data_IF_335637414505
#
_entry.id   IF_335637414505
#
_cell.length_a   1.000
_cell.length_b   1.000
_cell.length_c   1.000
_cell.angle_alpha   90.00
_cell.angle_beta   90.00
_cell.angle_gamma   90.00
#
_symmetry.space_group_name_H-M   'P 1'
#
loop_
_entity.id
_entity.type
_entity.pdbx_description
1 polymer ?
#
# COMPACT_ATOMS: atom_id res chain seq x y z
N UNK A 1 -22.03 -0.21 -52.67
CA UNK A 1 -21.94 0.04 -51.32
C UNK A 1 -22.97 -0.72 -50.46
N UNK A 2 -22.68 -2.27 -50.06
CA UNK A 2 -23.29 -3.13 -49.39
C UNK A 2 -23.72 -2.76 -48.60
N UNK A 3 -25.25 -3.24 -48.39
CA UNK A 3 -26.02 -2.81 -47.59
C UNK A 3 -25.94 -3.59 -45.85
N UNK A 4 -24.82 -4.40 -45.80
CA UNK A 4 -24.05 -4.86 -44.25
C UNK A 4 -23.40 -3.81 -44.06
N UNK A 5 -22.16 -3.12 -44.30
CA UNK A 5 -21.25 -2.05 -44.13
C UNK A 5 -22.15 -0.84 -43.57
N UNK A 6 -23.54 -0.58 -43.87
CA UNK A 6 -24.09 0.48 -43.08
C UNK A 6 -24.69 -0.10 -41.94
N UNK A 7 -24.86 -1.36 -41.78
CA UNK A 7 -25.51 -1.95 -40.51
C UNK A 7 -24.57 -2.49 -39.45
N UNK A 8 -22.85 -2.44 -40.08
CA UNK A 8 -22.27 -2.21 -39.30
C UNK A 8 -21.69 -0.92 -38.30
N UNK A 9 -21.58 0.45 -39.11
CA UNK A 9 -21.49 1.26 -39.26
C UNK A 9 -22.89 1.87 -38.21
N UNK A 10 -24.01 1.28 -38.41
CA UNK A 10 -25.20 1.71 -37.21
C UNK A 10 -24.58 1.09 -35.71
N UNK A 11 -24.73 0.09 -35.60
CA UNK A 11 -24.07 -1.07 -34.55
C UNK A 11 -22.54 -0.18 -33.76
N UNK A 12 -21.68 0.44 -34.60
CA UNK A 12 -20.68 1.17 -34.17
C UNK A 12 -21.03 2.71 -33.41
N UNK A 13 -22.29 3.12 -34.37
CA UNK A 13 -22.58 4.89 -33.51
C UNK A 13 -23.37 4.27 -32.05
N UNK A 14 -24.07 3.05 -32.41
CA UNK A 14 -24.78 2.56 -31.12
C UNK A 14 -24.51 2.36 -30.10
N UNK A 15 -22.96 1.56 -30.52
CA UNK A 15 -22.11 1.64 -29.14
C UNK A 15 -21.27 3.09 -29.06
N UNK A 16 -22.22 4.06 -28.62
CA UNK A 16 -21.41 5.54 -28.03
C UNK A 16 -20.41 4.74 -26.88
N UNK A 17 -19.01 4.97 -26.84
CA UNK A 17 -17.74 4.84 -26.20
C UNK A 17 -18.49 5.67 -25.18
N UNK A 18 -18.28 5.30 -23.71
CA UNK A 18 -18.73 6.30 -22.71
C UNK A 18 -17.77 6.92 -22.75
N UNK A 19 -18.30 8.37 -22.75
CA UNK A 19 -16.77 10.05 -22.79
C UNK A 19 -15.91 9.03 -21.70
N UNK A 20 -14.59 9.08 -22.07
CA UNK A 20 -13.42 9.27 -21.77
C UNK A 20 -13.60 10.11 -20.38
N UNK A 21 -13.63 9.47 -19.21
CA UNK A 21 -13.99 10.42 -17.80
C UNK A 21 -12.26 10.60 -17.76
N UNK A 22 -12.30 12.10 -17.82
CA UNK A 22 -11.39 12.91 -16.89
C UNK A 22 -10.12 12.20 -16.42
N UNK A 23 -9.15 12.21 -16.09
CA UNK A 23 -8.24 11.50 -14.50
C UNK A 23 -8.90 11.90 -13.48
N UNK A 24 -9.07 13.68 -13.40
CA UNK A 24 -9.73 13.59 -12.27
C UNK A 24 -10.90 13.66 -11.84
N UNK A 25 -12.35 13.27 -13.20
CA UNK A 25 -12.99 12.70 -12.62
C UNK A 25 -13.11 11.22 -12.22
N UNK A 26 -12.52 10.50 -12.98
CA UNK A 26 -11.96 9.15 -12.45
C UNK A 26 -11.38 9.18 -10.89
N UNK A 27 -10.99 9.94 -10.60
CA UNK A 27 -10.15 9.97 -9.25
C UNK A 27 -10.89 10.58 -8.11
N UNK A 28 -12.28 11.50 -9.06
CA UNK A 28 -12.92 12.05 -7.93
C UNK A 28 -14.01 11.02 -7.68
N UNK A 29 -14.19 10.38 -8.36
CA UNK A 29 -15.41 8.80 -8.31
C UNK A 29 -14.74 8.04 -7.49
N UNK A 30 -13.38 7.75 -7.55
CA UNK A 30 -13.15 6.53 -6.99
C UNK A 30 -13.01 7.10 -5.52
N UNK A 31 -12.49 8.34 -5.23
CA UNK A 31 -12.84 9.41 -3.87
C UNK A 31 -13.72 9.09 -3.13
N UNK A 32 -14.82 9.44 -4.02
CA UNK A 32 -16.14 9.62 -3.27
C UNK A 32 -16.56 7.87 -2.83
N UNK A 33 -16.67 7.32 -3.77
CA UNK A 33 -16.76 5.45 -3.35
C UNK A 33 -16.21 4.94 -2.43
N UNK A 34 -14.70 4.95 -2.08
CA UNK A 34 -13.93 5.23 -0.82
C UNK A 34 -14.45 5.93 0.16
N UNK A 35 -15.12 6.90 0.35
CA UNK A 35 -15.38 7.80 1.66
C UNK A 35 -16.95 7.21 1.26
N UNK A 36 -18.00 6.94 1.05
CA UNK A 36 -18.83 5.80 0.98
C UNK A 36 -18.84 4.79 2.19
N UNK A 37 -18.17 3.80 1.25
CA UNK A 37 -17.83 2.48 1.72
C UNK A 37 -16.99 2.69 3.01
N UNK A 38 -16.41 3.08 3.06
CA UNK A 38 -15.30 3.67 4.63
C UNK A 38 -16.37 4.24 5.71
N UNK A 39 -16.88 5.05 5.20
CA UNK A 39 -18.21 5.37 6.34
C UNK A 39 -19.16 4.57 6.66
N UNK A 40 -19.43 3.00 5.63
CA UNK A 40 -20.54 2.36 5.90
C UNK A 40 -20.03 1.18 6.97
N UNK A 41 -18.71 1.31 6.61
CA UNK A 41 -17.51 -0.21 6.81
C UNK A 41 -17.75 0.59 8.40
N UNK A 42 -17.46 1.68 8.79
CA UNK A 42 -17.48 1.98 10.00
C UNK A 42 -18.41 2.18 10.85
N UNK A 43 -19.58 2.32 10.25
CA UNK A 43 -20.74 2.13 11.18
C UNK A 43 -20.99 0.63 11.52
N UNK A 44 -20.92 -0.26 10.40
CA UNK A 44 -20.95 -1.73 10.12
C UNK A 44 -20.16 -2.10 11.16
N UNK A 45 -18.78 -1.79 11.69
CA UNK A 45 -17.63 -2.19 12.05
C UNK A 45 -18.11 -2.05 13.59
N UNK A 46 -18.75 -0.58 14.35
CA UNK A 46 -19.54 -0.31 15.63
C UNK A 46 -20.04 -1.62 15.94
N UNK A 47 -21.45 -1.44 15.00
CA UNK A 47 -22.67 -2.09 15.06
C UNK A 47 -21.77 -3.77 15.48
N UNK A 48 -21.03 -4.32 14.57
CA UNK A 48 -20.38 -5.51 14.96
C UNK A 48 -19.96 -5.82 16.28
N UNK A 49 -18.81 -4.60 16.49
CA UNK A 49 -18.13 -4.74 17.74
C UNK A 49 -19.02 -4.57 18.79
N UNK A 50 -20.38 -4.05 19.45
CA UNK A 50 -21.48 -3.86 20.37
C UNK A 50 -21.97 -4.88 19.95
N UNK A 51 -22.81 -5.57 19.23
CA UNK A 51 -23.26 -7.10 19.08
C UNK A 51 -21.97 -8.46 19.78
N UNK A 52 -20.66 -8.09 19.39
CA UNK A 52 -19.78 -9.01 20.18
C UNK A 52 -19.66 -8.68 21.47
N UNK A 53 -19.68 -7.61 21.92
CA UNK A 53 -19.28 -7.14 23.33
C UNK A 53 -20.45 -7.62 23.85
N UNK A 54 -21.70 -7.39 23.52
CA UNK A 54 -23.18 -8.06 24.15
C UNK A 54 -23.31 -9.50 24.17
N UNK A 55 -22.72 -10.34 23.28
CA UNK A 55 -22.07 -11.32 23.16
C UNK A 55 -21.37 -11.85 24.40
N UNK A 56 -20.43 -11.09 24.07
CA UNK A 56 -19.22 -11.93 24.65
C UNK A 56 -19.62 -11.65 26.63
N UNK A 57 -20.19 -11.15 27.01
CA UNK A 57 -20.02 -10.72 28.14
C UNK A 57 -21.36 -10.44 29.27
N UNK A 58 -22.61 -10.57 28.27
CA UNK A 58 -24.07 -11.04 28.50
C UNK A 58 -23.95 -12.51 29.23
N UNK A 59 -24.39 -12.62 30.28
CA UNK A 59 -24.36 -14.22 31.19
C UNK A 59 -25.57 -14.80 30.46
N UNK A 60 -25.46 -16.44 30.14
CA UNK A 60 -25.87 -17.31 29.21
C UNK A 60 -27.73 -16.99 30.07
N UNK A 61 -27.88 -17.03 30.99
CA UNK A 61 -29.40 -16.95 31.54
C UNK A 61 -30.60 -15.66 30.62
N UNK A 62 -29.55 -14.99 30.77
CA UNK A 62 -30.21 -13.22 29.86
C UNK A 62 -30.33 -13.70 28.60
N UNK A 63 -29.67 -14.63 27.97
CA UNK A 63 -29.53 -14.86 26.46
C UNK A 63 -30.86 -15.73 25.83
N UNK A 64 -30.76 -17.08 26.77
CA UNK A 64 -31.80 -17.91 26.93
C UNK A 64 -33.24 -17.40 26.75
N UNK A 65 -33.53 -16.68 27.52
CA UNK A 65 -34.51 -15.72 27.85
C UNK A 65 -35.14 -14.81 26.77
N UNK A 66 -33.92 -14.40 26.24
CA UNK A 66 -34.07 -13.98 24.84
C UNK A 66 -34.25 -14.72 23.71
N UNK A 67 -34.56 -16.47 23.90
CA UNK A 67 -34.38 -17.52 23.09
C UNK A 67 -33.39 -17.70 22.21
N UNK A 68 -32.01 -16.67 22.44
CA UNK A 68 -31.00 -16.60 22.13
C UNK A 68 -30.15 -18.25 22.33
N UNK A 69 -30.77 -19.60 21.88
CA UNK A 69 -30.42 -20.70 22.33
C UNK A 69 -28.61 -21.20 21.68
N UNK A 70 -29.03 -21.16 20.68
CA UNK A 70 -27.41 -21.01 19.71
C UNK A 70 -26.66 -20.32 19.22
N UNK A 71 -25.18 -20.34 20.12
CA UNK A 71 -24.25 -19.39 20.17
C UNK A 71 -22.79 -20.01 19.96
N UNK A 72 -21.70 -19.37 19.30
CA UNK A 72 -20.29 -20.15 19.81
C UNK A 72 -19.95 -20.03 21.04
N UNK A 73 -18.97 -20.98 21.37
CA UNK A 73 -18.45 -21.45 22.79
C UNK A 73 -17.99 -19.96 23.25
N UNK A 74 -18.13 -18.96 24.46
CA UNK A 74 -17.46 -18.55 24.72
C UNK A 74 -15.85 -18.34 25.03
N UNK A 75 -15.22 -19.30 24.59
CA UNK A 75 -13.74 -19.34 24.42
C UNK A 75 -13.71 -18.32 23.22
N UNK A 76 -13.74 -18.30 22.29
CA UNK A 76 -14.24 -17.77 20.77
C UNK A 76 -13.96 -16.09 21.65
N UNK A 77 -14.49 -15.72 22.30
CA UNK A 77 -14.48 -14.37 23.00
C UNK A 77 -13.06 -14.03 23.15
N UNK A 78 -12.31 -14.81 23.71
CA UNK A 78 -10.70 -14.52 23.83
C UNK A 78 -9.83 -14.82 22.80
N UNK A 79 -10.20 -16.17 22.18
CA UNK A 79 -9.56 -16.85 21.02
C UNK A 79 -9.75 -15.32 20.08
N UNK A 80 -10.38 -15.07 19.49
CA UNK A 80 -10.73 -13.57 18.45
C UNK A 80 -9.65 -13.05 18.45
N UNK A 81 -9.60 -12.00 20.12
CA UNK A 81 -8.42 -11.03 19.83
C UNK A 81 -7.11 -11.69 19.96
N UNK A 82 -7.09 -12.66 21.09
CA UNK A 82 -5.66 -13.32 20.75
C UNK A 82 -5.12 -13.70 19.34
N UNK A 83 -5.85 -14.54 18.54
CA UNK A 83 -5.27 -14.84 17.33
C UNK A 83 -5.04 -13.45 16.39
N UNK A 84 -6.14 -12.39 16.51
CA UNK A 84 -5.75 -10.64 15.48
C UNK A 84 -4.27 -10.33 15.94
N UNK A 85 -3.97 -10.13 17.52
CA UNK A 85 -2.68 -9.80 17.58
C UNK A 85 -1.45 -10.71 17.20
N UNK A 86 -1.70 -12.30 17.56
CA UNK A 86 -0.35 -13.04 16.77
C UNK A 86 -0.93 -12.78 15.26
N UNK A 87 -1.77 -12.23 14.70
CA UNK A 87 -1.80 -12.47 12.57
C UNK A 87 -0.66 -10.84 12.87
N UNK A 88 -1.04 -9.90 13.34
CA UNK A 88 -0.61 -9.02 13.14
C UNK A 88 1.18 -8.92 13.39
N UNK A 89 1.22 -9.25 14.74
CA UNK A 89 2.82 -9.86 14.71
C UNK A 89 3.15 -10.74 13.74
N UNK A 90 2.97 -11.67 13.44
CA UNK A 90 3.02 -12.38 12.40
C UNK A 90 3.54 -11.78 11.14
N UNK A 91 2.61 -11.30 10.63
CA UNK A 91 2.85 -9.87 9.25
C UNK A 91 3.65 -8.82 9.58
N UNK A 92 4.41 -8.76 10.71
CA UNK A 92 5.08 -7.85 10.87
C UNK A 92 6.67 -8.60 10.92
N UNK A 93 6.71 -9.75 11.42
CA UNK A 93 8.09 -10.68 11.14
C UNK A 93 7.87 -11.07 9.18
N UNK A 94 6.90 -11.28 8.69
CA UNK A 94 7.34 -11.83 7.25
C UNK A 94 7.90 -10.33 6.51
N UNK A 95 6.87 -9.05 7.11
CA UNK A 95 7.58 -7.88 6.55
C UNK A 95 8.25 -7.62 6.25
N UNK A 96 9.33 -7.73 8.11
CA UNK A 96 10.84 -7.26 8.03
C UNK A 96 11.33 -8.71 7.29
N UNK A 97 10.90 -9.84 7.18
CA UNK A 97 11.91 -11.11 6.73
C UNK A 97 11.72 -11.25 4.89
N UNK A 98 10.72 -10.19 4.15
CA UNK A 98 10.53 -9.93 3.20
C UNK A 98 11.69 -8.83 2.62
N UNK A 99 11.51 -7.53 3.89
CA UNK A 99 12.24 -6.69 2.97
C UNK A 99 13.79 -7.21 3.31
N UNK A 100 14.23 -7.91 4.37
CA UNK A 100 15.51 -8.70 4.09
C UNK A 100 16.08 -9.26 2.63
N UNK A 101 14.96 -9.99 2.46
CA UNK A 101 14.89 -10.59 1.32
C UNK A 101 15.54 -10.01 0.02
N UNK A 102 14.61 -8.90 0.12
CA UNK A 102 14.69 -8.07 -1.20
C UNK A 102 15.62 -7.26 -1.01
N UNK A 103 16.38 -6.69 0.24
CA UNK A 103 17.61 -5.33 -0.05
C UNK A 103 18.49 -5.98 -0.20
N UNK A 104 19.38 -5.48 -0.88
CA UNK A 104 21.02 -5.86 -1.22
C UNK A 104 21.66 -6.19 0.51
N UNK A 105 22.30 -6.63 0.77
CA UNK A 105 23.37 -6.95 1.47
C UNK A 105 23.93 -5.40 2.71
N UNK A 106 23.98 -5.53 3.71
CA UNK A 106 24.87 -3.99 4.41
C UNK A 106 25.78 -3.63 3.78
N UNK A 107 26.88 -4.25 3.75
CA UNK A 107 27.80 -4.48 2.99
C UNK A 107 27.67 -3.81 1.57
N UNK A 108 26.96 -3.68 1.01
CA UNK A 108 26.51 -3.81 -0.60
C UNK A 108 26.83 -2.81 -0.78
N UNK A 109 27.75 -2.00 -1.86
CA UNK A 109 28.05 -0.80 -2.12
C UNK A 109 26.59 -0.33 -3.06
N UNK A 110 25.61 -0.85 -3.92
CA UNK A 110 24.17 -0.97 -4.58
C UNK A 110 23.47 -0.33 -3.20
N UNK A 111 24.02 -0.14 -1.45
CA UNK A 111 23.21 0.28 -0.89
C UNK A 111 23.30 2.28 -0.85
N UNK A 112 24.56 2.68 -1.20
CA UNK A 112 24.77 3.84 -1.64
C UNK A 112 24.84 4.52 -2.70
N UNK A 113 24.62 3.75 -3.59
CA UNK A 113 25.02 4.00 -5.39
C UNK A 113 24.00 3.08 -6.31
N UNK A 114 23.16 3.62 -6.95
CA UNK A 114 22.11 3.15 -7.97
C UNK A 114 22.90 2.22 -9.68
N UNK A 115 22.20 2.29 -10.58
CA UNK A 115 22.82 2.29 -11.84
C UNK A 115 22.60 3.67 -12.69
N UNK A 116 22.22 4.83 -11.76
CA UNK A 116 22.26 6.24 -12.36
C UNK A 116 23.37 7.07 -11.76
N UNK A 117 24.41 6.14 -10.64
CA UNK A 117 25.07 7.35 -10.27
C UNK A 117 26.55 7.22 -11.02
N UNK A 118 26.65 8.84 -10.98
CA UNK A 118 27.47 8.69 -12.27
C UNK A 118 29.29 9.49 -11.79
N UNK A 119 29.99 8.71 -11.18
CA UNK A 119 31.77 9.29 -10.35
C UNK A 119 32.51 9.05 -11.47
N UNK A 120 33.16 10.48 -11.08
CA UNK A 120 34.12 10.79 -11.54
C UNK A 120 35.64 10.30 -11.22
N UNK A 121 36.62 9.48 -12.44
CA UNK A 121 37.69 8.75 -12.09
C UNK A 121 38.31 10.53 -11.25
N UNK A 122 39.34 10.12 -9.68
CA UNK A 122 39.92 11.28 -9.06
C UNK A 122 40.72 12.02 -10.58
N UNK A 123 41.90 11.85 -11.27
CA UNK A 123 41.99 12.72 -11.81
C UNK A 123 41.29 13.95 -12.81
N UNK A 124 39.91 13.47 -13.07
CA UNK A 124 39.23 14.24 -13.61
C UNK A 124 38.25 15.00 -12.39
N UNK A 125 38.66 14.47 -11.64
CA UNK A 125 38.04 15.12 -10.25
C UNK A 125 38.25 16.64 -9.74
N UNK A 126 39.66 15.87 -10.07
CA UNK A 126 40.85 17.07 -9.24
C UNK A 126 40.81 18.43 -10.62
N UNK A 127 40.73 18.23 -11.70
CA UNK A 127 40.60 19.12 -12.89
C UNK A 127 39.18 19.75 -12.52
N UNK A 128 37.69 18.97 -12.39
CA UNK A 128 36.60 19.78 -12.75
C UNK A 128 36.83 20.74 -11.14
N UNK A 129 37.13 20.41 -10.46
CA UNK A 129 37.59 21.22 -8.91
C UNK A 129 38.33 21.76 -9.21
N UNK A 130 38.99 22.55 -9.92
CA UNK A 130 39.60 23.88 -10.64
C UNK A 130 39.13 24.24 -11.23
N UNK A 131 37.77 23.95 -11.81
CA UNK A 131 36.93 24.62 -13.28
C UNK A 131 35.86 25.52 -12.56
N UNK A 132 35.75 26.01 -13.64
CA UNK A 132 34.54 27.22 -13.07
C UNK A 132 33.05 27.12 -12.62
N UNK A 133 33.20 25.90 -14.00
CA UNK A 133 31.62 25.21 -13.66
C UNK A 133 32.23 23.47 -13.90
N UNK A 134 31.97 23.15 -12.61
CA UNK A 134 32.04 21.52 -12.82
C UNK A 134 31.05 20.78 -13.55
N UNK A 135 31.44 19.34 -14.18
CA UNK A 135 30.24 18.79 -14.06
C UNK A 135 29.04 18.03 -13.59
N UNK A 136 28.23 17.54 -13.58
CA UNK A 136 27.55 16.87 -12.82
C UNK A 136 27.41 15.95 -12.90
N UNK A 137 28.09 15.54 -11.68
CA UNK A 137 28.52 14.50 -11.00
C UNK A 137 28.51 14.35 -9.72
N UNK A 138 28.57 12.58 -9.22
CA UNK A 138 28.33 12.30 -8.05
C UNK A 138 29.75 12.19 -7.31
N UNK A 139 29.91 12.51 -6.07
CA UNK A 139 31.24 12.31 -5.41
C UNK A 139 30.78 10.96 -4.58
N UNK A 140 32.01 10.34 -4.25
CA UNK A 140 32.23 9.54 -3.66
C UNK A 140 31.80 9.89 -2.35
N UNK A 141 31.24 8.90 -1.12
CA UNK A 141 30.86 9.20 0.13
C UNK A 141 32.51 9.68 0.80
N UNK A 142 33.21 8.61 0.44
CA UNK A 142 34.46 8.30 0.94
C UNK A 142 35.66 9.50 0.80
N UNK A 143 35.49 9.99 -0.28
CA UNK A 143 36.17 11.37 -0.50
C UNK A 143 35.58 12.31 0.42
N UNK A 144 34.10 12.66 0.62
CA UNK A 144 33.25 13.64 1.17
C UNK A 144 34.09 13.65 2.46
N UNK A 145 34.08 12.08 3.16
CA UNK A 145 34.04 12.14 4.55
C UNK A 145 35.04 12.19 4.81
N UNK A 146 36.58 11.90 3.99
CA UNK A 146 37.66 12.36 4.19
C UNK A 146 37.86 14.10 4.38
N UNK A 147 36.79 14.94 3.39
CA UNK A 147 37.21 16.26 3.61
C UNK A 147 36.41 17.01 4.79
N UNK A 148 34.92 16.09 4.88
CA UNK A 148 34.66 17.03 5.98
C UNK A 148 34.96 16.54 7.58
N UNK A 149 35.38 15.45 7.88
CA UNK A 149 35.30 14.70 9.02
C UNK A 149 36.98 14.27 9.55
N UNK A 150 37.91 14.98 8.86
CA UNK A 150 39.39 14.81 9.30
C UNK A 150 40.00 16.16 9.42
#
# INVERSE_FOLDING_TARGET
>A
MRKTDRKFSEIMEGVAMPPSMSFLETQRITAMQMEIYGFAGWIASIVIFVCYLLWAYVPDELLEDYGVTYYPSRYWALAVPAMLVMTVFMLLVFYIAINWLSTAPLDSNNTIRDQYTITLPPPELDLQRKANTPAIADIPLTTINRILFT
#
